data_IF_649329701525
#
_entry.id   IF_649329701525
#
_cell.length_a   1.000
_cell.length_b   1.000
_cell.length_c   1.000
_cell.angle_alpha   90.00
_cell.angle_beta   90.00
_cell.angle_gamma   90.00
#
_symmetry.space_group_name_H-M   'P 1'
#
loop_
_entity.id
_entity.type
_entity.pdbx_description
1 polymer ?
#
# COMPACT_ATOMS: atom_id res chain seq x y z
N UNK A 1 11.13 -4.93 11.98
CA UNK A 1 11.44 -6.17 12.22
C UNK A 1 12.53 -5.91 13.36
N UNK A 2 12.62 -6.45 14.41
CA UNK A 2 13.72 -5.65 15.42
C UNK A 2 15.35 -6.48 14.37
N UNK A 3 16.56 -5.81 14.94
CA UNK A 3 17.73 -5.76 13.63
C UNK A 3 17.88 -7.29 13.53
N UNK A 4 17.64 -8.25 13.93
CA UNK A 4 18.05 -9.71 13.71
C UNK A 4 17.02 -10.82 13.02
N UNK A 5 15.68 -10.08 12.48
CA UNK A 5 14.80 -10.58 11.62
C UNK A 5 14.82 -10.22 10.55
N UNK A 6 14.93 -11.31 9.49
CA UNK A 6 14.60 -10.52 8.19
C UNK A 6 13.16 -11.59 7.68
N UNK A 7 12.48 -10.41 6.90
CA UNK A 7 11.01 -11.23 6.02
C UNK A 7 11.68 -11.25 4.81
N UNK A 8 11.04 -12.53 4.39
CA UNK A 8 11.15 -12.88 3.06
C UNK A 8 9.71 -13.00 2.47
N UNK A 9 9.35 -12.47 1.19
CA UNK A 9 8.29 -12.28 0.83
C UNK A 9 8.04 -13.11 -0.76
N UNK A 10 7.05 -13.99 -0.37
CA UNK A 10 6.56 -14.69 -1.71
C UNK A 10 5.23 -15.25 -1.65
N UNK A 11 4.86 -16.59 -2.04
CA UNK A 11 3.89 -17.29 -1.72
C UNK A 11 3.10 -17.70 -0.43
N UNK A 12 3.83 -16.92 0.67
CA UNK A 12 3.97 -17.28 1.97
C UNK A 12 4.96 -15.76 2.73
N UNK A 13 4.68 -15.41 3.54
CA UNK A 13 5.62 -14.84 4.71
C UNK A 13 6.67 -15.45 5.39
N UNK A 14 7.66 -15.60 5.28
CA UNK A 14 8.78 -15.97 5.89
C UNK A 14 9.81 -14.86 7.04
N UNK A 15 9.49 -15.29 7.93
CA UNK A 15 10.69 -14.69 8.99
C UNK A 15 11.50 -15.91 9.30
N UNK A 16 12.85 -15.01 9.28
CA UNK A 16 14.14 -15.54 9.32
C UNK A 16 14.74 -14.97 10.59
N UNK A 17 14.93 -15.45 11.48
CA UNK A 17 15.80 -15.30 12.82
C UNK A 17 17.15 -15.24 12.87
N UNK A 18 18.19 -14.54 12.48
CA UNK A 18 19.33 -13.90 12.32
C UNK A 18 20.33 -15.01 13.58
N UNK A 19 20.19 -15.06 14.61
CA UNK A 19 20.68 -15.29 15.89
C UNK A 19 20.71 -17.15 16.04
N UNK A 20 19.12 -17.49 15.36
CA UNK A 20 18.65 -18.63 15.89
C UNK A 20 19.13 -19.47 14.77
N UNK A 21 19.41 -19.15 13.82
CA UNK A 21 19.11 -19.31 11.98
C UNK A 21 18.26 -20.35 12.10
N UNK A 22 16.82 -19.76 12.25
CA UNK A 22 16.09 -20.41 11.78
C UNK A 22 14.72 -19.66 11.25
N UNK A 23 13.64 -20.57 10.17
CA UNK A 23 12.79 -20.15 9.56
C UNK A 23 11.69 -20.52 10.35
N UNK A 24 10.50 -19.37 10.67
CA UNK A 24 8.82 -19.62 10.77
C UNK A 24 8.23 -18.80 9.52
N UNK A 25 7.38 -20.04 9.31
CA UNK A 25 6.23 -19.16 7.99
C UNK A 25 5.19 -18.65 9.25
N UNK A 26 4.48 -17.60 8.77
CA UNK A 26 3.55 -16.59 9.08
C UNK A 26 2.19 -17.83 9.12
N UNK A 27 1.40 -17.67 10.37
CA UNK A 27 0.77 -18.53 10.29
C UNK A 27 -1.00 -17.32 9.74
N UNK A 28 -1.60 -18.09 8.69
CA UNK A 28 -1.96 -17.47 7.70
C UNK A 28 -3.70 -17.60 8.72
N UNK A 29 -4.88 -16.67 8.60
CA UNK A 29 -6.04 -17.45 8.63
C UNK A 29 -6.70 -17.92 8.12
N UNK A 30 -7.18 -19.07 8.33
CA UNK A 30 -7.84 -19.94 7.11
C UNK A 30 -8.52 -19.31 6.30
N UNK A 31 -8.91 -19.89 4.98
CA UNK A 31 -9.35 -18.99 3.62
C UNK A 31 -8.63 -18.04 3.51
N UNK A 32 -7.45 -17.48 3.72
CA UNK A 32 -6.91 -16.64 3.36
C UNK A 32 -5.75 -17.47 2.24
N UNK A 33 -5.38 -17.34 0.82
CA UNK A 33 -5.10 -17.87 -0.07
C UNK A 33 -4.38 -16.55 -0.74
N UNK A 34 -3.30 -16.52 -0.48
CA UNK A 34 -2.10 -15.14 -1.08
C UNK A 34 -2.64 -14.74 -2.77
N UNK A 35 -2.25 -13.99 -3.12
CA UNK A 35 -2.98 -13.96 -4.95
C UNK A 35 -1.65 -13.37 -5.35
N UNK A 36 -0.62 -14.02 -6.00
CA UNK A 36 0.58 -13.36 -6.35
C UNK A 36 2.05 -13.17 -5.63
N UNK A 37 2.40 -11.90 -5.68
CA UNK A 37 3.38 -12.14 -4.49
C UNK A 37 3.09 -10.45 -3.83
N UNK A 38 3.38 -10.97 -2.38
CA UNK A 38 3.44 -9.90 -1.52
C UNK A 38 4.31 -8.97 -1.59
N UNK A 39 3.76 -7.85 -1.59
CA UNK A 39 4.72 -6.29 -1.75
C UNK A 39 4.97 -5.82 -0.42
N UNK A 40 5.50 -5.53 0.20
CA UNK A 40 5.67 -4.29 1.60
C UNK A 40 5.09 -2.93 1.25
N UNK A 41 3.88 -2.50 2.17
CA UNK A 41 3.44 -0.88 2.39
C UNK A 41 4.40 -0.62 3.00
N UNK A 42 4.12 -0.53 4.24
CA UNK A 42 4.95 0.24 5.65
C UNK A 42 5.57 -1.03 6.92
N UNK A 43 6.43 -1.21 7.55
CA UNK A 43 6.72 -1.36 8.44
C UNK A 43 6.81 -0.31 9.71
N UNK A 44 6.14 -1.10 11.08
CA UNK A 44 6.08 -0.76 12.51
C UNK A 44 6.62 -1.28 13.18
N UNK A 45 6.64 -1.08 14.30
CA UNK A 45 7.68 -1.44 15.67
C UNK A 45 7.08 -3.26 15.61
N UNK A 46 5.85 -3.39 15.94
CA UNK A 46 4.81 -4.09 16.07
C UNK A 46 4.60 -5.01 15.05
N UNK A 47 4.31 -4.30 14.04
CA UNK A 47 3.35 -4.85 13.01
C UNK A 47 4.06 -4.33 11.64
N UNK A 48 3.99 -5.52 10.55
CA UNK A 48 4.16 -5.35 9.31
C UNK A 48 3.08 -5.37 8.45
N UNK A 49 3.13 -4.20 7.30
CA UNK A 49 1.73 -3.94 6.81
C UNK A 49 2.24 -4.48 4.75
N UNK A 50 1.54 -5.10 4.50
CA UNK A 50 1.52 -5.87 3.16
C UNK A 50 0.54 -5.99 2.55
N UNK A 51 0.71 -6.24 0.94
CA UNK A 51 -0.37 -6.59 0.19
C UNK A 51 -0.11 -7.62 -1.27
N UNK A 52 -1.16 -7.76 -1.90
CA UNK A 52 -1.09 -8.28 -2.58
C UNK A 52 -2.04 -8.10 -3.34
N UNK A 53 -2.58 -8.29 -5.10
CA UNK A 53 -3.36 -8.33 -5.88
C UNK A 53 -4.80 -7.87 -5.37
N UNK A 54 -5.18 -8.00 -4.45
CA UNK A 54 -6.66 -8.29 -4.15
C UNK A 54 -6.64 -8.14 -2.46
N UNK A 55 -5.58 -7.83 -1.58
CA UNK A 55 -5.64 -7.77 -0.13
C UNK A 55 -4.67 -6.97 0.15
N UNK A 56 -5.54 -6.56 1.69
CA UNK A 56 -3.76 -5.90 2.42
C UNK A 56 -4.25 -6.49 3.78
N UNK A 57 -2.79 -6.92 4.22
CA UNK A 57 -2.91 -7.89 5.23
C UNK A 57 -1.77 -6.97 6.41
N UNK A 58 -1.94 -7.31 7.46
CA UNK A 58 -1.30 -7.17 8.80
C UNK A 58 -0.51 -8.64 8.87
N UNK A 59 0.78 -8.11 9.20
CA UNK A 59 2.04 -8.93 9.85
C UNK A 59 1.70 -8.66 11.40
N UNK A 60 1.52 -9.34 12.17
CA UNK A 60 1.97 -9.05 13.96
C UNK A 60 3.03 -9.83 14.11
N UNK A 61 4.11 -9.01 13.99
CA UNK A 61 5.32 -9.65 14.77
C UNK A 61 6.07 -10.02 15.75
N UNK A 62 4.66 -10.09 17.19
CA UNK A 62 5.21 -10.74 18.35
C UNK A 62 4.65 -12.70 18.49
N UNK A 63 3.33 -12.64 16.92
CA UNK A 63 2.85 -13.76 17.39
C UNK A 63 2.97 -14.71 16.00
N UNK A 64 3.94 -13.88 14.88
CA UNK A 64 3.84 -14.66 13.65
C UNK A 64 2.77 -14.43 12.71
N UNK A 65 1.09 -13.84 13.32
CA UNK A 65 0.13 -13.91 12.35
C UNK A 65 -0.36 -12.90 11.63
N UNK A 66 -0.53 -13.96 10.15
CA UNK A 66 -1.22 -12.89 9.15
C UNK A 66 -2.93 -13.04 9.33
N UNK A 67 -2.65 -11.57 9.12
CA UNK A 67 -4.20 -11.11 9.38
C UNK A 67 -4.78 -9.83 7.85
N UNK A 68 -5.92 -10.57 7.14
CA UNK A 68 -6.31 -9.62 6.12
C UNK A 68 -7.39 -8.64 6.68
N UNK A 69 -6.99 -7.42 6.43
CA UNK A 69 -7.56 -5.93 6.97
C UNK A 69 -8.47 -5.78 5.62
N UNK A 70 -8.09 -5.75 4.36
CA UNK A 70 -9.18 -5.46 3.61
C UNK A 70 -8.56 -6.33 2.44
N UNK A 71 -10.00 -6.40 1.67
CA UNK A 71 -10.08 -7.78 0.22
C UNK A 71 -10.83 -6.55 -0.46
N UNK A 72 -10.17 -6.67 -1.87
CA UNK A 72 -11.21 -6.14 -3.15
C UNK A 72 -12.29 -6.97 -3.50
N UNK A 73 -13.40 -6.57 -3.99
CA UNK A 73 -14.06 -7.55 -4.53
C UNK A 73 -14.25 -7.40 -5.84
N UNK A 74 -15.03 -8.22 -6.90
CA UNK A 74 -15.08 -8.30 -8.26
C UNK A 74 -13.63 -8.51 -8.96
N UNK A 75 -13.45 -7.93 -10.25
CA UNK A 75 -12.53 -7.66 -11.15
C UNK A 75 -11.30 -6.51 -10.29
N UNK A 76 -11.68 -6.01 -9.23
CA UNK A 76 -10.83 -4.78 -8.29
C UNK A 76 -9.19 -5.41 -8.53
N UNK A 77 -8.54 -4.97 -8.91
CA UNK A 77 -7.25 -5.07 -8.48
C UNK A 77 -6.36 -3.90 -7.90
N UNK A 78 -5.90 -4.27 -7.04
CA UNK A 78 -5.00 -3.33 -6.29
C UNK A 78 -3.44 -3.57 -7.00
N UNK A 79 -3.43 -2.11 -8.14
CA UNK A 79 -2.03 -1.93 -8.30
C UNK A 79 -0.94 -1.22 -7.45
N UNK A 80 -1.29 -0.18 -6.44
CA UNK A 80 -0.25 0.25 -5.39
C UNK A 80 -0.82 0.95 -3.71
N UNK A 81 -0.47 0.83 -3.10
CA UNK A 81 -0.94 0.79 -2.02
C UNK A 81 0.19 1.86 -1.20
N UNK A 82 -0.50 3.11 -0.67
CA UNK A 82 0.28 3.62 0.63
C UNK A 82 -0.66 3.72 1.71
N UNK A 83 0.04 4.41 2.94
CA UNK A 83 -0.72 4.11 4.40
C UNK A 83 -0.02 5.68 5.00
N UNK A 84 -0.87 6.83 5.06
CA UNK A 84 -0.67 8.05 5.24
C UNK A 84 -0.60 8.50 7.05
N UNK A 85 -0.01 9.54 7.36
CA UNK A 85 0.21 9.19 8.94
C UNK A 85 -0.93 9.43 9.96
N UNK A 86 -2.42 9.27 9.15
CA UNK A 86 -3.16 8.71 10.18
C UNK A 86 -3.76 7.73 10.30
N UNK A 87 -3.12 6.57 10.15
CA UNK A 87 -2.92 5.08 9.98
C UNK A 87 -4.00 4.82 8.51
N UNK A 88 -4.17 5.39 8.30
CA UNK A 88 -5.41 5.20 6.82
C UNK A 88 -4.67 4.61 5.72
N UNK A 89 -5.00 3.58 4.57
CA UNK A 89 -4.52 3.28 3.28
C UNK A 89 -5.75 4.01 2.45
N UNK A 90 -4.15 3.93 1.44
CA UNK A 90 -4.84 4.33 -0.13
C UNK A 90 -4.47 3.58 -0.93
N UNK A 91 -5.48 3.23 -1.75
CA UNK A 91 -5.01 2.22 -2.92
C UNK A 91 -5.58 2.98 -4.26
N UNK A 92 -4.32 2.62 -4.89
CA UNK A 92 -4.57 2.40 -6.31
C UNK A 92 -5.26 1.06 -6.76
N UNK A 93 -6.34 1.28 -7.94
CA UNK A 93 -6.70 0.13 -8.15
C UNK A 93 -6.86 0.35 -9.94
N UNK A 94 -7.43 -0.71 -10.80
CA UNK A 94 -7.82 -0.43 -11.48
C UNK A 94 -9.28 0.36 -12.39
N UNK A 95 -9.70 0.52 -10.93
CA UNK A 95 -11.28 1.19 -11.08
C UNK A 95 -11.00 2.74 -10.06
N UNK A 96 -9.90 3.11 -10.25
CA UNK A 96 -9.52 4.66 -9.71
C UNK A 96 -8.85 4.05 -8.12
N UNK A 97 -9.23 5.27 -6.95
CA UNK A 97 -8.49 5.44 -5.92
C UNK A 97 -9.54 5.14 -4.89
N UNK A 98 -8.88 4.37 -3.94
CA UNK A 98 -9.73 4.00 -2.66
C UNK A 98 -9.65 4.82 -1.43
N UNK A 99 -9.84 4.77 -0.91
CA UNK A 99 -9.41 5.55 0.85
C UNK A 99 -10.49 4.14 1.94
N UNK A 100 -9.10 3.75 2.50
CA UNK A 100 -9.62 2.88 3.74
C UNK A 100 -9.58 3.33 5.22
N UNK A 101 -10.01 2.90 6.05
CA UNK A 101 -9.76 3.77 7.15
C UNK A 101 -9.88 2.15 8.32
N UNK A 102 -8.76 1.46 9.08
CA UNK A 102 -8.43 0.19 9.45
C UNK A 102 -9.66 -0.31 10.70
N UNK A 103 -9.58 1.14 11.32
CA UNK A 103 -10.31 1.31 12.57
C UNK A 103 -11.73 0.96 12.11
N UNK A 104 -12.26 1.70 11.41
CA UNK A 104 -13.27 1.78 11.18
C UNK A 104 -14.06 0.98 10.08
N UNK A 105 -13.02 0.41 9.43
CA UNK A 105 -13.84 -0.57 8.20
C UNK A 105 -14.47 0.30 7.40
N UNK A 106 -14.37 1.52 6.91
CA UNK A 106 -14.96 1.93 6.37
C UNK A 106 -14.45 2.48 5.07
N UNK A 107 -14.98 2.39 3.73
CA UNK A 107 -14.09 2.27 2.52
C UNK A 107 -15.15 3.41 1.58
N UNK A 108 -14.51 4.31 1.26
CA UNK A 108 -14.31 5.75 0.46
C UNK A 108 -13.85 5.64 -1.24
N UNK A 109 -14.90 5.11 -2.01
CA UNK A 109 -14.00 4.72 -3.24
C UNK A 109 -14.02 6.40 -3.69
N UNK A 110 -13.24 6.73 -4.78
CA UNK A 110 -13.44 7.97 -4.85
C UNK A 110 -13.03 7.84 -7.03
N UNK A 111 -14.63 7.90 -7.67
CA UNK A 111 -14.95 7.98 -8.80
C UNK A 111 -14.65 9.21 -9.57
N UNK A 112 -14.44 9.48 -10.28
CA UNK A 112 -14.10 10.71 -11.12
C UNK A 112 -13.96 10.77 -12.46
N UNK A 113 -14.51 11.14 -13.31
CA UNK A 113 -14.18 11.18 -15.05
C UNK A 113 -12.66 11.61 -15.37
N UNK A 114 -11.75 12.04 -14.23
CA UNK A 114 -10.32 12.45 -15.01
C UNK A 114 -9.59 11.17 -14.78
N UNK A 115 -9.72 10.45 -14.38
CA UNK A 115 -9.17 8.97 -13.96
C UNK A 115 -10.31 7.40 -13.58
N UNK A 116 -9.46 6.84 -14.46
CA UNK A 116 -10.33 5.26 -13.93
C UNK A 116 -9.10 4.35 -13.57
N UNK A 117 -7.96 4.56 -13.82
CA UNK A 117 -7.11 3.88 -13.06
C UNK A 117 -6.12 4.51 -12.65
N UNK A 118 -5.72 4.03 -10.89
CA UNK A 118 -4.14 4.43 -10.34
C UNK A 118 -3.36 3.68 -10.09
N UNK A 119 -2.28 3.83 -10.81
CA UNK A 119 -1.04 2.84 -10.83
C UNK A 119 -0.15 2.80 -9.82
N UNK A 120 -0.18 4.13 -9.05
CA UNK A 120 1.03 4.87 -8.19
C UNK A 120 0.39 5.25 -7.21
N UNK A 121 0.87 5.47 -5.89
CA UNK A 121 0.37 6.15 -4.46
C UNK A 121 1.41 6.65 -3.61
N UNK A 122 1.78 7.20 -3.20
CA UNK A 122 2.52 7.96 -2.24
C UNK A 122 1.88 9.02 -1.04
N UNK A 123 2.30 8.70 0.42
CA UNK A 123 1.89 9.38 1.03
C UNK A 123 2.84 10.36 1.56
N UNK A 124 2.54 11.95 1.76
CA UNK A 124 4.14 12.41 2.15
C UNK A 124 3.67 12.42 3.56
N UNK A 125 4.63 12.92 4.51
CA UNK A 125 4.57 13.32 5.46
C UNK A 125 3.99 14.44 6.55
N UNK A 126 3.16 15.46 4.76
CA UNK A 126 2.40 17.07 4.91
C UNK A 126 1.36 16.44 5.06
N UNK A 127 0.51 15.49 5.20
CA UNK A 127 -0.87 15.23 4.48
C UNK A 127 -1.31 15.38 3.36
N UNK A 128 -0.34 14.98 2.16
CA UNK A 128 -0.75 14.62 0.90
C UNK A 128 -0.75 13.25 0.38
N UNK A 129 -1.59 12.99 -0.45
CA UNK A 129 -1.52 11.51 -1.27
C UNK A 129 -1.74 11.87 -2.07
N UNK A 130 0.01 11.66 -3.24
CA UNK A 130 0.23 11.82 -4.61
C UNK A 130 -0.22 10.19 -5.31
N UNK A 131 -0.84 10.59 -6.38
CA UNK A 131 -1.00 8.97 -7.27
C UNK A 131 -0.83 9.73 -8.52
N UNK A 132 -0.41 8.30 -9.58
CA UNK A 132 0.03 8.18 -10.38
C UNK A 132 -1.30 7.80 -11.19
N UNK A 133 -1.54 8.08 -12.63
CA UNK A 133 -2.31 7.37 -13.46
C UNK A 133 -1.25 7.54 -14.93
N UNK A 134 -2.14 6.63 -16.00
CA UNK A 134 -0.66 6.47 -17.18
C UNK A 134 -0.32 7.81 -17.64
N UNK A 135 -1.05 8.72 -17.55
CA UNK A 135 -0.99 9.55 -18.08
C UNK A 135 -0.93 11.09 -17.56
N UNK A 136 -1.45 11.00 -16.26
CA UNK A 136 -1.50 12.50 -15.03
C UNK A 136 -0.78 11.90 -13.84
N UNK A 137 -0.20 13.16 -12.74
CA UNK A 137 -0.20 13.00 -11.87
C UNK A 137 -1.08 13.59 -10.87
N UNK A 138 -1.21 13.64 -9.95
CA UNK A 138 -2.51 13.98 -8.55
C UNK A 138 -1.95 14.37 -7.11
N UNK A 139 -2.49 15.35 -6.44
CA UNK A 139 -2.15 15.24 -5.04
C UNK A 139 -4.03 15.58 -4.69
N UNK A 140 -4.34 14.71 -3.56
CA UNK A 140 -4.97 14.46 -2.64
C UNK A 140 -4.78 15.41 -1.58
N UNK A 141 -5.56 16.55 -1.31
CA UNK A 141 -5.11 17.02 0.48
C UNK A 141 -6.23 16.99 1.43
N UNK A 142 -5.36 16.29 1.51
CA UNK A 142 -6.58 15.16 3.19
C UNK A 142 -7.18 16.25 3.86
N UNK A 143 -6.48 17.69 4.40
CA UNK A 143 -7.24 18.79 4.98
C UNK A 143 -7.97 19.27 4.41
N UNK A 144 -7.52 19.78 3.19
CA UNK A 144 -8.86 20.41 2.24
C UNK A 144 -10.11 19.84 1.60
N UNK A 145 -9.59 18.64 1.34
CA UNK A 145 -10.80 17.47 0.50
C UNK A 145 -10.47 17.82 -0.64
N UNK A 146 -9.29 18.13 -1.34
CA UNK A 146 -9.63 18.83 -2.91
C UNK A 146 -8.72 17.63 -3.55
N UNK A 147 -8.33 17.66 -4.87
CA UNK A 147 -7.47 16.95 -6.11
C UNK A 147 -6.75 18.07 -6.48
N UNK A 148 -5.69 18.16 -6.68
CA UNK A 148 -4.87 19.11 -7.68
C UNK A 148 -3.97 18.25 -8.66
N UNK A 149 -4.31 18.61 -9.66
CA UNK A 149 -3.35 17.98 -11.32
C UNK A 149 -1.97 18.69 -11.30
N UNK A 150 -1.29 18.03 -11.54
CA UNK A 150 0.03 18.49 -11.89
C UNK A 150 0.16 18.16 -13.09
N UNK A 151 0.30 19.65 -14.10
CA UNK A 151 0.93 19.37 -15.50
C UNK A 151 2.41 19.43 -15.74
N UNK A 152 2.48 19.65 -17.29
CA UNK A 152 4.02 19.96 -17.79
C UNK A 152 4.31 21.09 -17.03
N UNK A 153 3.65 22.21 -16.73
CA UNK A 153 3.68 23.83 -16.17
C UNK A 153 4.27 23.73 -15.07
N UNK A 154 4.17 22.79 -14.00
CA UNK A 154 4.65 22.08 -12.87
C UNK A 154 5.77 21.68 -12.85
N UNK A 155 6.38 20.88 -13.83
CA UNK A 155 7.23 20.37 -13.99
C UNK A 155 7.07 18.68 -14.22
N UNK A 156 5.71 18.32 -13.97
CA UNK A 156 5.48 17.25 -14.35
C UNK A 156 5.97 16.59 -15.71
N UNK A 157 6.31 15.56 -15.79
CA UNK A 157 6.46 15.09 -17.03
C UNK A 157 5.22 14.32 -17.30
N UNK A 158 4.81 14.60 -18.63
CA UNK A 158 3.93 13.10 -19.17
C UNK A 158 4.73 12.07 -19.83
N UNK A 159 4.72 11.27 -18.81
CA UNK A 159 5.10 9.47 -19.16
C UNK A 159 3.90 8.77 -18.36
N UNK A 160 4.23 7.59 -18.38
CA UNK A 160 3.51 6.54 -17.80
C UNK A 160 4.13 6.72 -16.38
N UNK A 161 3.66 6.81 -15.36
CA UNK A 161 3.85 6.59 -13.84
C UNK A 161 3.70 4.90 -13.03
N UNK A 162 4.84 4.45 -13.67
CA UNK A 162 4.65 2.94 -13.36
C UNK A 162 4.35 2.56 -12.00
N UNK A 163 3.67 1.21 -11.57
CA UNK A 163 3.37 0.53 -10.27
C UNK A 163 4.88 0.54 -9.47
N UNK A 164 5.05 0.77 -8.16
CA UNK A 164 5.96 0.74 -7.18
C UNK A 164 7.48 1.71 -7.11
N UNK A 165 6.32 2.56 -6.50
CA UNK A 165 7.27 4.11 -7.06
C UNK A 165 8.30 3.90 -5.51
N UNK A 166 9.42 4.17 -5.65
CA UNK A 166 10.30 4.79 -3.72
C UNK A 166 10.44 5.91 -3.95
N UNK A 167 9.55 6.51 -2.90
CA UNK A 167 10.12 8.06 -2.52
C UNK A 167 11.67 7.92 -1.97
N UNK A 168 12.39 8.30 -2.76
CA UNK A 168 14.01 8.77 -1.74
C UNK A 168 13.64 9.86 -1.09
N UNK A 169 13.76 10.00 -0.08
CA UNK A 169 13.86 11.24 0.90
C UNK A 169 15.24 11.47 0.98
N UNK A 170 16.40 12.86 0.91
CA UNK A 170 17.07 13.17 0.94
C UNK A 170 17.30 12.82 2.32
N UNK A 171 16.17 13.21 2.97
CA UNK A 171 16.31 13.02 4.64
C UNK A 171 15.61 11.77 5.65
N UNK A 172 16.44 10.67 5.56
CA UNK A 172 16.30 9.94 6.27
C UNK A 172 15.10 8.91 6.42
#
# INVERSE_FOLDING_TARGET
TSPDNVLLLGDHVYQYDLNKRTFRIATEQEGQDIIGALLPITNHEDYTYLNDTKRIYQLDKRNNRLTSLFRCFNDTVINSVARDEYGDFWIGSNYGLIHYNPATKVRTPFTTTLFTEVTLIVCDQQGKVWFGTNDMLFAWLIKEKKFVLFGESDGAIQNEYLSNPRLLSSHG
#
